data_IF_640747378141
#
_entry.id   IF_640747378141
#
_cell.length_a   1.000
_cell.length_b   1.000
_cell.length_c   1.000
_cell.angle_alpha   90.00
_cell.angle_beta   90.00
_cell.angle_gamma   90.00
#
_symmetry.space_group_name_H-M   'P 1'
#
loop_
_entity.id
_entity.type
_entity.pdbx_description
1 polymer ?
#
# COMPACT_ATOMS: atom_id res chain seq x y z
N UNK A 1 17.50 14.51 -14.07
CA UNK A 1 17.06 13.15 -13.86
C UNK A 1 16.63 13.45 -11.99
N UNK A 2 15.63 13.70 -11.46
CA UNK A 2 14.71 14.99 -10.84
C UNK A 2 14.78 14.39 -9.59
N UNK A 3 15.47 15.28 -8.38
CA UNK A 3 15.19 15.23 -7.41
C UNK A 3 14.01 15.22 -6.87
N UNK A 4 13.48 13.75 -6.51
CA UNK A 4 12.52 13.84 -5.21
C UNK A 4 12.44 14.79 -4.30
N UNK A 5 10.59 15.30 -4.36
CA UNK A 5 11.01 16.52 -3.13
C UNK A 5 11.19 16.21 -2.09
N UNK A 6 10.48 14.84 -1.49
CA UNK A 6 10.23 14.17 -0.34
C UNK A 6 12.02 14.07 0.33
N UNK A 7 12.71 13.83 -0.07
CA UNK A 7 14.11 13.85 0.13
C UNK A 7 14.76 15.09 1.18
N UNK A 8 14.45 16.10 0.89
CA UNK A 8 14.70 17.41 1.83
C UNK A 8 14.16 17.56 3.37
N UNK A 9 12.83 16.69 3.71
CA UNK A 9 12.24 16.87 4.68
C UNK A 9 12.61 16.63 6.13
N UNK A 10 13.61 17.43 6.93
CA UNK A 10 14.32 16.87 8.11
C UNK A 10 13.18 16.93 9.39
N UNK A 11 12.33 17.30 9.13
CA UNK A 11 10.54 16.90 9.83
C UNK A 11 9.64 16.18 9.18
N UNK A 12 10.25 15.53 9.04
CA UNK A 12 9.03 14.30 7.89
C UNK A 12 7.80 14.10 8.95
N UNK A 13 7.00 13.76 8.54
CA UNK A 13 5.58 13.43 9.19
C UNK A 13 5.55 12.45 10.05
N UNK A 14 6.53 11.66 10.63
CA UNK A 14 6.94 10.67 11.69
C UNK A 14 7.38 11.43 12.49
N UNK A 15 8.68 12.44 12.55
CA UNK A 15 8.87 13.41 13.78
C UNK A 15 7.80 13.95 14.13
N UNK A 16 7.10 14.56 13.54
CA UNK A 16 5.68 15.68 14.01
C UNK A 16 4.38 14.36 14.78
N UNK A 17 4.44 13.17 14.58
CA UNK A 17 3.67 11.99 15.41
C UNK A 17 4.17 12.02 16.30
N UNK A 18 5.51 11.36 16.74
CA UNK A 18 6.49 11.37 17.56
C UNK A 18 6.13 12.52 18.17
N UNK A 19 6.07 13.69 18.67
CA UNK A 19 6.53 15.05 18.88
C UNK A 19 5.12 15.28 19.69
N UNK A 20 3.78 14.81 19.05
CA UNK A 20 2.60 14.78 19.10
C UNK A 20 1.93 13.71 20.11
N UNK A 21 2.96 12.50 20.22
CA UNK A 21 2.86 11.47 21.10
C UNK A 21 1.80 9.81 20.82
N UNK A 22 1.73 9.87 19.44
CA UNK A 22 1.47 9.29 18.73
C UNK A 22 1.82 7.94 18.96
N UNK A 23 0.72 7.06 19.82
CA UNK A 23 1.12 5.58 20.25
C UNK A 23 0.96 4.44 19.04
N UNK A 24 0.49 4.90 17.77
CA UNK A 24 0.92 3.95 16.76
C UNK A 24 0.43 4.09 15.34
N UNK A 25 1.40 4.25 14.30
CA UNK A 25 1.14 4.52 12.90
C UNK A 25 0.48 3.44 11.99
N UNK A 26 -1.01 3.36 11.46
CA UNK A 26 -1.16 2.58 10.57
C UNK A 26 -0.86 2.87 9.49
N UNK A 27 0.03 2.30 8.59
CA UNK A 27 0.35 2.46 7.13
C UNK A 27 -0.10 2.04 6.03
N UNK A 28 -0.89 2.20 5.24
CA UNK A 28 -1.33 1.75 3.86
C UNK A 28 -0.25 1.34 2.55
N UNK A 29 0.04 0.73 2.16
CA UNK A 29 1.49 0.42 1.13
C UNK A 29 0.56 -0.21 0.54
N UNK A 30 1.77 -1.17 -0.09
CA UNK A 30 1.56 -1.85 -1.94
C UNK A 30 2.17 -2.89 -1.30
N UNK A 31 1.48 -3.98 -2.41
CA UNK A 31 2.05 -5.54 -2.34
C UNK A 31 3.48 -5.34 -2.45
N UNK A 32 4.15 -4.46 -3.58
CA UNK A 32 5.46 -4.42 -4.49
C UNK A 32 5.39 -3.07 -4.10
N UNK A 33 6.03 -3.09 -2.55
CA UNK A 33 6.70 -1.84 -2.01
C UNK A 33 8.08 -2.66 -1.94
N UNK A 34 8.80 -1.79 -2.79
CA UNK A 34 10.51 -2.18 -2.94
C UNK A 34 11.01 -0.79 -3.58
N UNK A 35 12.34 -0.74 -2.77
CA UNK A 35 13.09 1.10 -3.38
C UNK A 35 13.86 0.62 -3.88
N UNK A 36 14.01 -0.24 -4.55
CA UNK A 36 14.77 -0.83 -5.63
C UNK A 36 14.03 -0.77 -6.91
N UNK A 37 12.80 -0.77 -6.80
CA UNK A 37 12.16 -0.96 -8.21
C UNK A 37 11.81 0.42 -8.90
N UNK A 38 12.32 -0.21 -10.69
CA UNK A 38 11.97 0.62 -11.13
C UNK A 38 10.67 1.46 -11.64
N UNK A 39 10.03 1.39 -11.08
CA UNK A 39 8.50 2.28 -10.52
C UNK A 39 9.19 3.14 -9.58
N UNK A 40 8.78 3.90 -9.44
CA UNK A 40 8.82 5.39 -8.64
C UNK A 40 7.86 5.17 -7.93
N UNK A 41 6.34 4.77 -7.90
CA UNK A 41 5.29 4.25 -7.15
C UNK A 41 5.97 2.97 -5.82
N UNK A 42 6.67 2.50 -6.35
CA UNK A 42 6.76 1.31 -5.50
C UNK A 42 7.87 1.56 -4.63
N UNK A 43 9.00 2.64 -5.73
CA UNK A 43 10.15 2.95 -4.55
C UNK A 43 9.73 3.79 -3.64
N UNK A 44 8.87 4.76 -4.10
CA UNK A 44 8.52 5.82 -3.31
C UNK A 44 7.76 5.10 -1.56
N UNK A 45 6.69 3.68 -2.12
CA UNK A 45 6.18 3.29 -0.77
C UNK A 45 6.92 2.62 -0.10
N UNK A 46 8.07 1.94 -0.42
CA UNK A 46 9.33 1.08 -0.05
C UNK A 46 9.92 2.65 1.04
N UNK A 47 10.31 3.48 0.52
CA UNK A 47 11.14 4.48 1.18
C UNK A 47 10.29 4.86 2.58
N UNK A 48 9.17 5.15 2.48
CA UNK A 48 8.36 5.24 3.61
C UNK A 48 8.05 4.43 4.40
N UNK A 49 8.23 2.86 4.25
CA UNK A 49 8.31 1.83 4.62
C UNK A 49 9.35 2.33 5.78
N UNK A 50 10.32 2.24 4.70
CA UNK A 50 12.00 2.01 6.18
C UNK A 50 12.26 3.42 6.78
N UNK A 51 11.65 4.36 6.23
CA UNK A 51 11.53 5.94 7.23
C UNK A 51 10.30 5.48 8.45
N UNK A 52 9.33 4.73 8.14
CA UNK A 52 8.48 4.32 9.49
C UNK A 52 9.64 3.27 10.28
N UNK A 53 9.68 2.61 10.10
CA UNK A 53 10.70 1.76 10.45
C UNK A 53 11.99 2.27 11.79
N UNK A 54 12.39 3.08 10.59
CA UNK A 54 13.44 3.75 11.61
C UNK A 54 13.42 4.83 12.61
N UNK A 55 11.82 5.06 12.57
CA UNK A 55 11.08 6.25 13.20
C UNK A 55 11.53 5.95 14.88
N UNK A 56 11.42 4.78 15.11
CA UNK A 56 11.19 4.05 16.25
C UNK A 56 9.68 4.49 17.01
N UNK A 57 8.59 4.96 16.30
CA UNK A 57 7.25 4.49 16.19
C UNK A 57 6.56 3.26 16.37
N UNK A 58 5.50 3.08 17.15
CA UNK A 58 5.38 1.50 16.73
C UNK A 58 4.32 1.18 15.39
N UNK A 59 4.50 0.61 14.67
CA UNK A 59 3.69 0.77 13.54
C UNK A 59 2.62 -0.74 13.31
N UNK A 60 1.70 -0.56 12.44
CA UNK A 60 1.65 -1.72 11.42
C UNK A 60 1.26 -1.56 10.13
N UNK A 61 2.11 -1.95 9.21
CA UNK A 61 2.32 -1.38 7.48
C UNK A 61 1.07 -2.47 7.23
N UNK A 62 0.18 -2.56 6.37
CA UNK A 62 -0.53 -3.18 5.53
C UNK A 62 -0.35 -2.94 4.09
N UNK A 63 -0.19 -4.22 3.24
CA UNK A 63 0.09 -4.12 1.84
C UNK A 63 -0.83 -4.55 0.87
N UNK A 64 -2.06 -4.33 0.91
CA UNK A 64 -3.22 -4.58 0.04
C UNK A 64 -2.72 -4.67 -1.37
N UNK A 65 -2.80 -5.85 -2.02
CA UNK A 65 -2.74 -5.69 -3.85
C UNK A 65 -3.62 -5.03 -4.52
N UNK A 66 -4.96 -5.25 -4.74
CA UNK A 66 -6.07 -4.40 -4.60
C UNK A 66 -7.12 -3.78 -3.99
N UNK A 67 -7.43 -2.78 -4.37
CA UNK A 67 -8.88 -2.65 -3.13
C UNK A 67 -10.04 -2.25 -4.16
N UNK A 68 -11.05 -2.92 -3.45
CA UNK A 68 -12.39 -2.80 -4.46
C UNK A 68 -13.43 -2.08 -3.47
N UNK A 69 -14.63 -1.73 -3.83
CA UNK A 69 -15.37 -0.90 -3.02
C UNK A 69 -16.63 -0.33 -3.88
N UNK A 70 -17.61 0.02 -3.46
CA UNK A 70 -18.37 1.20 -4.23
C UNK A 70 -18.07 2.62 -4.84
N UNK A 71 -17.04 2.77 -4.15
CA UNK A 71 -16.07 4.05 -4.71
C UNK A 71 -14.91 3.38 -5.16
N UNK A 72 -14.25 2.58 -5.78
CA UNK A 72 -13.13 2.04 -6.30
C UNK A 72 -13.42 2.88 -7.83
N UNK A 73 -12.20 3.32 -7.75
CA UNK A 73 -11.78 3.74 -9.15
C UNK A 73 -11.42 2.71 -10.23
N UNK A 74 -10.74 2.16 -10.05
CA UNK A 74 -9.85 1.12 -10.52
C UNK A 74 -10.86 0.12 -11.58
N UNK A 75 -11.67 -0.90 -10.57
CA UNK A 75 -12.35 -1.81 -11.26
C UNK A 75 -14.02 -0.78 -12.02
N UNK A 76 -14.28 -0.32 -11.21
CA UNK A 76 -15.17 0.97 -11.74
C UNK A 76 -14.66 1.23 -13.15
N UNK A 77 -13.43 1.75 -13.29
CA UNK A 77 -12.92 2.32 -14.70
C UNK A 77 -12.81 1.16 -15.80
N UNK A 78 -12.92 -0.51 -15.10
CA UNK A 78 -12.41 -1.59 -16.09
C UNK A 78 -14.03 -1.95 -16.62
N UNK A 79 -14.97 -1.91 -15.95
CA UNK A 79 -16.09 -2.03 -16.20
C UNK A 79 -16.95 -1.30 -16.68
N UNK A 80 -16.71 0.05 -16.63
CA UNK A 80 -17.04 0.90 -17.58
C UNK A 80 -16.37 0.50 -18.83
N UNK A 81 -15.17 0.78 -18.84
CA UNK A 81 -14.33 0.25 -20.56
C UNK A 81 -15.18 -0.96 -21.17
N UNK A 82 -15.40 -1.96 -19.97
CA UNK A 82 -15.72 -3.43 -21.09
C UNK A 82 -17.51 -2.99 -21.51
N UNK A 83 -18.04 -2.10 -20.62
CA UNK A 83 -19.82 -1.93 -21.11
C UNK A 83 -20.03 -1.02 -22.33
N UNK A 84 -18.58 -0.30 -22.61
CA UNK A 84 -19.10 0.74 -23.81
C UNK A 84 -17.71 0.52 -24.95
N UNK A 85 -16.78 -0.52 -24.31
CA UNK A 85 -15.98 -0.58 -25.83
C UNK A 85 -16.08 -1.81 -26.55
N UNK A 86 -15.89 -2.38 -27.62
CA UNK A 86 -16.29 -3.31 -28.14
C UNK A 86 -14.40 -4.25 -28.14
N UNK A 87 -13.51 -3.06 -27.98
CA UNK A 87 -12.63 -3.86 -27.66
C UNK A 87 -11.14 -3.66 -26.49
N UNK A 88 -11.13 -4.65 -25.30
CA UNK A 88 -10.43 -3.99 -24.03
C UNK A 88 -9.15 -5.14 -24.27
N UNK A 89 -8.39 -3.77 -24.34
CA UNK A 89 -6.63 -4.30 -24.63
C UNK A 89 -6.40 -4.80 -23.08
N UNK A 90 -5.54 -6.29 -22.99
CA UNK A 90 -4.60 -7.06 -22.27
C UNK A 90 -3.15 -6.34 -21.99
N UNK A 91 -3.06 -5.94 -21.45
CA UNK A 91 -1.12 -5.75 -21.26
C UNK A 91 -0.88 -6.94 -21.43
N UNK A 92 0.56 -7.58 -22.07
CA UNK A 92 1.42 -8.64 -22.19
C UNK A 92 0.20 -10.54 -22.60
N UNK A 93 0.54 -11.34 -21.83
CA UNK A 93 0.24 -12.46 -21.94
C UNK A 93 -1.37 -12.72 -21.35
N UNK A 94 -2.11 -11.57 -20.64
CA UNK A 94 -3.34 -11.86 -19.41
C UNK A 94 -3.15 -12.72 -18.03
N UNK A 95 -1.96 -12.99 -18.15
CA UNK A 95 -1.71 -14.65 -16.85
C UNK A 95 -1.96 -14.01 -15.57
N UNK A 96 -2.44 -12.85 -15.12
CA UNK A 96 -1.93 -12.02 -14.17
C UNK A 96 -2.69 -12.51 -13.10
N UNK A 97 -2.41 -12.45 -11.83
CA UNK A 97 -2.91 -13.20 -10.82
C UNK A 97 -2.70 -11.79 -9.83
N UNK A 98 -4.42 -11.71 -9.71
CA UNK A 98 -4.90 -10.74 -8.74
C UNK A 98 -5.58 -11.39 -7.52
N UNK A 99 -5.61 -10.13 -6.25
CA UNK A 99 -6.33 -10.62 -5.24
C UNK A 99 -6.99 -9.47 -4.53
N UNK A 100 -8.00 -9.13 -5.19
CA UNK A 100 -8.36 -7.99 -4.90
C UNK A 100 -9.46 -8.41 -3.25
N UNK A 101 -8.97 -6.84 -2.38
CA UNK A 101 -9.60 -7.26 -0.93
C UNK A 101 -10.84 -6.16 -0.79
N UNK A 102 -11.69 -6.33 -0.47
CA UNK A 102 -12.92 -5.30 0.05
C UNK A 102 -12.16 -4.54 1.07
N UNK A 103 -12.76 -2.77 1.02
CA UNK A 103 -12.54 -1.67 1.49
C UNK A 103 -12.29 -1.55 2.68
N UNK A 104 -13.88 -2.53 2.88
CA UNK A 104 -14.50 -2.58 4.57
C UNK A 104 -13.71 -3.33 5.31
N UNK A 105 -13.29 -4.40 4.58
CA UNK A 105 -12.31 -5.25 5.44
C UNK A 105 -10.66 -5.00 5.92
N UNK A 106 -10.23 -4.30 4.59
CA UNK A 106 -9.16 -3.22 4.84
C UNK A 106 -9.49 -2.76 5.76
N UNK A 107 -10.08 -2.07 6.19
CA UNK A 107 -10.62 -0.77 7.42
C UNK A 107 -10.32 -1.62 8.31
N UNK A 108 -11.73 -2.59 8.78
CA UNK A 108 -11.64 -3.64 9.99
C UNK A 108 -10.04 -4.06 10.43
N UNK A 109 -9.24 -4.35 9.59
CA UNK A 109 -7.66 -4.88 9.71
C UNK A 109 -6.92 -3.79 9.90
N UNK A 110 -7.38 -2.66 9.80
CA UNK A 110 -6.53 -1.42 10.14
C UNK A 110 -6.85 -0.93 11.10
N UNK A 111 -7.99 -0.72 11.66
CA UNK A 111 -8.70 -0.44 13.37
C UNK A 111 -8.21 -1.79 14.22
N UNK A 112 -7.80 -2.80 13.86
CA UNK A 112 -7.48 -3.97 14.83
C UNK A 112 -5.89 -3.61 14.98
N UNK A 113 -5.27 -3.37 13.65
CA UNK A 113 -3.78 -3.23 13.66
C UNK A 113 -3.74 -2.37 14.43
N UNK A 114 -4.29 -1.10 14.35
CA UNK A 114 -4.21 -0.33 15.41
C UNK A 114 -4.24 -0.44 17.09
N UNK A 115 -5.16 -1.35 17.43
CA UNK A 115 -5.47 -1.72 18.78
C UNK A 115 -4.19 -2.66 19.29
N UNK A 116 -3.47 -3.81 17.99
CA UNK A 116 -2.61 -4.17 18.75
C UNK A 116 -1.33 -3.93 19.06
N UNK A 117 -0.77 -4.29 20.19
CA UNK A 117 0.40 -3.73 20.60
C UNK A 117 1.60 -4.15 19.71
N UNK A 118 1.73 -5.06 18.90
CA UNK A 118 2.24 -5.31 18.24
C UNK A 118 2.49 -4.55 17.07
N UNK A 119 4.09 -4.51 16.60
CA UNK A 119 4.39 -4.18 15.06
C UNK A 119 4.21 -5.63 14.07
N UNK A 120 3.17 -5.07 12.98
CA UNK A 120 3.05 -5.94 12.26
C UNK A 120 3.50 -5.29 11.06
N UNK A 121 3.78 -6.39 10.05
CA UNK A 121 3.69 -6.36 8.39
C UNK A 121 2.73 -7.34 7.83
N UNK A 122 1.30 -6.94 7.35
CA UNK A 122 0.79 -7.83 6.67
C UNK A 122 0.93 -7.63 5.34
N UNK A 123 1.53 -8.92 5.03
CA UNK A 123 1.38 -9.07 3.46
C UNK A 123 0.22 -9.60 3.41
N UNK A 124 -0.99 -9.28 1.85
CA UNK A 124 -1.88 -9.89 1.60
C UNK A 124 -1.80 -11.48 1.08
N UNK A 125 0.00 -11.70 1.24
CA UNK A 125 0.25 -12.51 0.49
C UNK A 125 0.29 -13.81 1.53
N UNK A 126 -1.05 -14.83 1.78
CA UNK A 126 -0.73 -16.46 1.75
C UNK A 126 -0.17 -17.18 0.40
N UNK A 127 0.26 -16.47 -0.55
CA UNK A 127 0.93 -17.28 -1.38
C UNK A 127 2.62 -16.93 -1.42
N UNK A 128 3.03 -17.16 -0.14
CA UNK A 128 4.72 -18.06 -0.50
C UNK A 128 4.53 -19.41 0.36
N UNK A 129 3.90 -19.81 0.22
CA UNK A 129 3.25 -21.81 0.34
C UNK A 129 3.53 -22.28 -1.05
N UNK A 130 4.85 -23.02 -1.08
CA UNK A 130 5.38 -23.55 -2.69
C UNK A 130 5.06 -22.91 -4.30
N UNK A 131 5.86 -22.42 -4.46
CA UNK A 131 6.47 -22.97 -5.74
C UNK A 131 8.09 -23.19 -5.58
#
# INVERSE_FOLDING_TARGET
MTEVPWSHDRHGKFGAAKRAGVKKIVHVSITSADENSHLEYCQGKGFLERRLRESGLSYAILRPAVIFGSEDILISNIAWTLRYFPVFGIFGDGAYHIQPIFVEDLAKIAVEAGKSPENTTTLSNQWRVFI
#
